data_IF_117028157124
#
_entry.id   IF_117028157124
#
_cell.length_a   1.000
_cell.length_b   1.000
_cell.length_c   1.000
_cell.angle_alpha   90.00
_cell.angle_beta   90.00
_cell.angle_gamma   90.00
#
_symmetry.space_group_name_H-M   'P 1'
#
loop_
_entity.id
_entity.type
_entity.pdbx_description
1 polymer ?
#
# COMPACT_ATOMS: atom_id res chain seq x y z
N UNK A 1 -24.22 1.68 -34.86
CA UNK A 1 -23.87 1.07 -33.56
C UNK A 1 -22.49 0.81 -34.10
N UNK A 2 -21.29 1.39 -33.61
CA UNK A 2 -20.13 0.80 -33.82
C UNK A 2 -19.19 -0.23 -33.37
N UNK A 3 -18.99 -1.51 -33.65
CA UNK A 3 -18.63 -2.50 -33.44
C UNK A 3 -17.18 -2.40 -32.30
N UNK A 4 -17.61 -2.91 -31.12
CA UNK A 4 -16.40 -3.19 -30.19
C UNK A 4 -15.06 -3.66 -30.78
N UNK A 5 -14.07 -3.05 -31.23
CA UNK A 5 -12.72 -3.97 -31.85
C UNK A 5 -12.19 -4.19 -30.73
N UNK A 6 -11.82 -5.94 -30.62
CA UNK A 6 -11.35 -6.57 -29.92
C UNK A 6 -9.72 -6.20 -29.82
N UNK A 7 -9.13 -5.99 -28.51
CA UNK A 7 -7.68 -6.08 -28.70
C UNK A 7 -7.18 -7.80 -28.84
N UNK A 8 -6.47 -8.19 -29.51
CA UNK A 8 -5.19 -8.65 -29.51
C UNK A 8 -5.57 -9.95 -28.68
N UNK A 9 -5.07 -11.61 -29.24
CA UNK A 9 -5.26 -12.31 -27.91
C UNK A 9 -4.16 -12.97 -27.98
N UNK A 10 -3.74 -12.54 -26.61
CA UNK A 10 -2.81 -13.10 -25.97
C UNK A 10 -3.69 -14.51 -24.94
N UNK A 11 -3.19 -15.80 -25.27
CA UNK A 11 -3.76 -16.53 -24.23
C UNK A 11 -3.20 -15.93 -22.63
N UNK A 12 -4.10 -16.01 -21.60
CA UNK A 12 -3.37 -15.47 -20.33
C UNK A 12 -2.50 -16.57 -19.98
N UNK A 13 -1.72 -15.51 -19.41
CA UNK A 13 -0.33 -16.75 -19.28
C UNK A 13 -1.13 -18.23 -17.72
N UNK A 14 -0.05 -19.10 -17.86
CA UNK A 14 -0.47 -20.07 -16.62
C UNK A 14 -0.78 -19.54 -15.63
N UNK A 15 -0.01 -18.44 -15.09
CA UNK A 15 0.09 -17.62 -13.47
C UNK A 15 -1.36 -17.19 -13.28
N UNK A 16 -1.31 -16.57 -14.69
CA UNK A 16 -2.54 -15.41 -14.41
C UNK A 16 -3.64 -16.15 -14.27
N UNK A 17 -3.45 -17.38 -15.00
CA UNK A 17 -5.18 -18.01 -15.03
C UNK A 17 -5.65 -18.86 -13.08
N UNK A 18 -4.24 -19.18 -12.69
CA UNK A 18 -4.38 -19.72 -11.75
C UNK A 18 -4.56 -18.67 -10.51
N UNK A 19 -3.94 -17.35 -10.46
CA UNK A 19 -4.69 -16.38 -9.94
C UNK A 19 -6.18 -15.95 -10.09
N UNK A 20 -6.81 -15.97 -11.31
CA UNK A 20 -8.09 -15.29 -11.43
C UNK A 20 -8.73 -16.71 -11.08
N UNK A 21 -8.18 -17.95 -10.95
CA UNK A 21 -9.21 -19.07 -10.42
C UNK A 21 -9.24 -19.00 -8.84
N UNK A 22 -7.96 -18.61 -8.17
CA UNK A 22 -7.62 -18.39 -6.69
C UNK A 22 -8.66 -16.98 -6.56
N UNK A 23 -8.53 -16.33 -7.05
CA UNK A 23 -9.42 -14.87 -6.70
C UNK A 23 -11.12 -15.31 -6.39
N UNK A 24 -11.59 -15.90 -7.73
CA UNK A 24 -12.72 -16.60 -8.06
C UNK A 24 -13.27 -17.16 -7.18
N UNK A 25 -12.26 -18.45 -6.38
CA UNK A 25 -12.22 -19.26 -5.22
C UNK A 25 -12.35 -18.63 -4.21
N UNK A 26 -11.90 -17.71 -4.06
CA UNK A 26 -11.56 -17.11 -2.51
C UNK A 26 -13.22 -16.21 -2.24
N UNK A 27 -13.39 -15.55 -3.57
CA UNK A 27 -14.87 -14.54 -3.46
C UNK A 27 -15.97 -15.59 -3.24
N UNK A 28 -15.88 -16.95 -3.84
CA UNK A 28 -16.95 -17.58 -3.69
C UNK A 28 -16.88 -18.21 -2.37
N UNK A 29 -15.93 -18.22 -2.12
CA UNK A 29 -16.00 -18.64 -0.14
C UNK A 29 -16.79 -17.32 0.64
N UNK A 30 -16.58 -16.70 0.29
CA UNK A 30 -17.08 -15.22 1.01
C UNK A 30 -18.78 -15.04 0.63
N UNK A 31 -19.03 -15.57 -0.92
CA UNK A 31 -20.72 -15.77 -0.61
C UNK A 31 -21.37 -16.88 -0.49
N UNK A 32 -20.98 -18.09 0.14
CA UNK A 32 -21.32 -19.09 0.49
C UNK A 32 -22.44 -18.61 1.72
N UNK A 33 -23.42 -19.58 2.38
CA UNK A 33 -24.47 -19.40 3.05
C UNK A 33 -24.18 -19.45 4.07
N UNK A 34 -22.79 -20.15 4.51
CA UNK A 34 -22.63 -20.49 5.69
C UNK A 34 -21.50 -21.72 5.73
N UNK A 35 -21.23 -22.65 6.68
CA UNK A 35 -20.36 -23.61 6.65
C UNK A 35 -19.08 -23.00 7.05
N UNK A 36 -17.49 -24.05 6.98
CA UNK A 36 -16.42 -23.64 7.21
C UNK A 36 -16.05 -22.95 5.56
N UNK A 37 -16.27 -22.96 4.58
CA UNK A 37 -15.66 -21.73 3.54
C UNK A 37 -16.22 -20.51 4.17
N UNK A 38 -17.34 -20.04 4.30
CA UNK A 38 -17.44 -18.75 4.86
C UNK A 38 -16.61 -18.34 6.17
N UNK A 39 -16.79 -19.55 7.17
CA UNK A 39 -15.56 -19.05 8.44
C UNK A 39 -14.34 -19.10 7.87
N UNK A 40 -13.25 -19.80 7.28
CA UNK A 40 -12.09 -19.21 6.68
C UNK A 40 -12.20 -17.72 5.66
N UNK A 41 -12.92 -17.46 5.02
CA UNK A 41 -13.05 -16.19 4.33
C UNK A 41 -12.72 -15.52 4.91
N UNK A 42 -14.45 -15.47 6.45
CA UNK A 42 -14.49 -14.44 7.12
C UNK A 42 -13.15 -13.91 8.14
N UNK A 43 -12.57 -15.35 8.73
CA UNK A 43 -11.24 -15.52 9.75
C UNK A 43 -9.53 -15.11 8.64
N UNK A 44 -9.62 -15.34 7.59
CA UNK A 44 -8.83 -14.46 6.50
C UNK A 44 -9.09 -13.18 6.82
N UNK A 45 -9.72 -12.58 6.17
CA UNK A 45 -10.06 -11.19 6.24
C UNK A 45 -9.59 -10.36 7.18
N UNK A 46 -10.44 -11.24 8.50
CA UNK A 46 -9.57 -10.93 10.27
C UNK A 46 -8.35 -10.96 9.85
N UNK A 47 -7.18 -11.60 9.82
CA UNK A 47 -5.78 -11.67 9.45
C UNK A 47 -5.28 -10.57 8.64
N UNK A 48 -6.12 -10.34 7.71
CA UNK A 48 -6.05 -9.70 6.59
C UNK A 48 -5.46 -7.96 7.71
N UNK A 49 -6.48 -7.90 8.12
CA UNK A 49 -7.17 -6.45 9.03
C UNK A 49 -5.89 -6.33 10.21
N UNK A 50 -5.41 -7.66 10.51
CA UNK A 50 -4.39 -7.71 11.52
C UNK A 50 -3.47 -7.49 10.73
N UNK A 51 -2.53 -7.48 9.61
CA UNK A 51 -1.17 -7.19 8.86
C UNK A 51 -1.64 -5.54 8.53
N UNK A 52 -0.10 -4.72 9.06
CA UNK A 52 0.22 -3.77 8.99
C UNK A 52 0.04 -2.80 7.80
N UNK A 53 -0.40 -1.91 7.37
CA UNK A 53 -1.12 -1.59 6.06
C UNK A 53 -0.04 -1.25 5.19
N UNK A 54 1.17 -0.87 5.77
CA UNK A 54 2.72 -0.21 5.54
C UNK A 54 2.77 -1.54 4.33
N UNK A 55 2.97 -3.00 5.19
CA UNK A 55 3.19 -4.43 4.80
C UNK A 55 2.34 -4.57 3.38
N UNK A 56 1.03 -4.47 3.27
CA UNK A 56 0.19 -4.76 2.50
C UNK A 56 0.33 -3.66 1.17
N UNK A 57 0.57 -2.52 1.44
CA UNK A 57 0.76 -0.73 0.34
C UNK A 57 1.82 -1.61 0.01
N UNK A 58 3.30 -2.22 0.73
CA UNK A 58 4.13 -2.37 -0.59
C UNK A 58 3.46 -3.79 -1.16
N UNK A 59 3.28 -4.56 -0.26
CA UNK A 59 3.34 -5.88 -1.32
C UNK A 59 2.19 -5.56 -2.51
N UNK A 60 1.09 -4.70 -2.36
CA UNK A 60 0.68 -4.14 -3.77
C UNK A 60 1.18 -3.49 -4.97
N UNK A 61 2.49 -3.03 -4.41
CA UNK A 61 3.59 -2.55 -5.85
C UNK A 61 3.90 -3.79 -6.32
N UNK A 62 3.42 -3.31 -7.76
CA UNK A 62 4.00 -3.97 -9.14
C UNK A 62 4.95 -3.92 -9.37
N UNK A 63 6.70 -4.10 -8.64
CA UNK A 63 7.59 -3.73 -9.42
C UNK A 63 8.54 -3.89 -11.16
N UNK A 64 7.75 -4.73 -11.30
CA UNK A 64 7.14 -5.58 -12.98
C UNK A 64 6.93 -4.46 -13.64
N UNK A 65 5.76 -3.59 -13.27
CA UNK A 65 5.22 -2.67 -14.24
C UNK A 65 6.16 -1.20 -14.26
N UNK A 66 6.75 -0.83 -13.42
CA UNK A 66 7.08 0.44 -12.75
C UNK A 66 8.79 0.43 -14.07
N UNK A 67 8.77 1.75 -13.86
CA UNK A 67 10.30 2.28 -14.95
C UNK A 67 11.24 1.14 -14.00
N UNK A 68 12.01 0.82 -15.25
CA UNK A 68 13.03 -0.19 -15.02
C UNK A 68 14.35 0.66 -14.53
N UNK A 69 15.05 0.83 -13.46
CA UNK A 69 15.95 1.44 -12.79
C UNK A 69 17.52 1.24 -13.74
N UNK A 70 17.48 0.38 -14.80
CA UNK A 70 18.48 0.90 -15.77
C UNK A 70 18.33 1.67 -16.76
N UNK A 71 17.10 2.55 -17.32
CA UNK A 71 16.86 3.44 -17.97
C UNK A 71 16.33 5.02 -17.24
N UNK A 72 16.91 4.69 -15.69
CA UNK A 72 16.38 5.98 -15.23
C UNK A 72 17.24 6.77 -14.74
N UNK A 73 18.79 6.37 -15.59
CA UNK A 73 20.37 7.05 -15.55
C UNK A 73 21.16 7.66 -15.23
N UNK A 74 22.09 7.37 -14.57
CA UNK A 74 23.28 7.88 -13.24
C UNK A 74 23.44 9.11 -13.68
N UNK A 75 22.88 9.65 -12.72
CA UNK A 75 23.46 11.07 -12.47
C UNK A 75 24.67 10.67 -11.96
N UNK A 76 25.27 11.49 -12.94
CA UNK A 76 27.57 12.18 -12.08
C UNK A 76 27.77 10.34 -12.31
N UNK A 77 28.81 10.78 -13.56
CA UNK A 77 30.40 10.16 -12.94
C UNK A 77 30.94 10.62 -14.55
N UNK A 78 31.43 11.69 -14.28
CA UNK A 78 32.82 11.91 -15.73
C UNK A 78 33.44 11.46 -16.20
N UNK A 79 33.29 11.30 -17.54
CA UNK A 79 34.81 11.16 -18.38
C UNK A 79 34.31 10.10 -19.86
N UNK A 80 32.95 9.59 -20.18
CA UNK A 80 33.48 8.75 -21.54
C UNK A 80 32.52 9.25 -22.35
N UNK A 81 32.85 10.29 -23.65
CA UNK A 81 32.37 10.45 -24.99
C UNK A 81 32.24 9.20 -25.20
N UNK A 82 31.40 8.72 -25.45
CA UNK A 82 31.02 7.88 -26.93
C UNK A 82 29.26 7.60 -27.43
N UNK A 83 29.11 8.11 -28.56
CA UNK A 83 27.92 7.38 -29.63
C UNK A 83 26.71 8.67 -29.39
N UNK A 84 26.53 9.64 -29.91
CA UNK A 84 25.57 10.30 -30.42
C UNK A 84 25.18 10.01 -30.97
N UNK A 85 24.14 8.81 -30.63
CA UNK A 85 22.91 8.26 -31.88
C UNK A 85 22.25 7.11 -30.75
N UNK A 86 20.75 7.33 -30.95
CA UNK A 86 19.52 6.72 -30.12
C UNK A 86 19.96 6.48 -28.31
N UNK A 87 19.61 7.45 -28.07
CA UNK A 87 18.15 7.34 -27.03
C UNK A 87 17.27 8.43 -26.95
N UNK A 88 16.15 8.60 -26.86
CA UNK A 88 14.89 8.96 -25.79
C UNK A 88 15.29 8.72 -24.61
N UNK A 89 16.18 8.92 -23.79
CA UNK A 89 15.71 9.29 -22.41
C UNK A 89 14.23 9.55 -22.06
N UNK A 90 13.75 8.77 -21.78
CA UNK A 90 12.44 9.07 -21.17
C UNK A 90 12.85 9.03 -19.29
N UNK A 91 12.92 10.16 -18.92
CA UNK A 91 13.08 10.48 -17.63
C UNK A 91 11.92 10.07 -17.03
N UNK A 92 11.34 9.13 -16.73
CA UNK A 92 9.85 8.79 -16.08
C UNK A 92 10.33 9.07 -14.40
N UNK A 93 9.58 10.26 -14.06
CA UNK A 93 9.20 11.30 -13.06
C UNK A 93 7.71 10.47 -12.66
N UNK A 94 7.54 9.83 -11.23
CA UNK A 94 6.30 9.28 -10.58
C UNK A 94 6.39 10.34 -9.24
N UNK A 95 5.14 10.96 -9.89
CA UNK A 95 4.32 12.10 -8.56
C UNK A 95 3.81 11.79 -7.06
N UNK A 96 4.93 11.73 -5.79
CA UNK A 96 4.25 12.03 -4.72
C UNK A 96 3.32 12.71 -4.54
N UNK A 97 2.05 12.49 -4.57
CA UNK A 97 1.49 13.47 -4.06
C UNK A 97 0.81 13.34 -2.51
N UNK A 98 0.88 14.52 -2.21
CA UNK A 98 0.60 15.29 -0.59
C UNK A 98 -0.46 16.22 -0.79
N UNK A 99 -1.44 16.36 0.53
CA UNK A 99 -1.85 17.62 0.89
C UNK A 99 -1.28 18.73 1.59
N UNK A 100 -0.43 19.96 0.99
CA UNK A 100 0.09 20.76 1.70
C UNK A 100 -0.35 21.22 2.60
N UNK A 101 -1.60 21.74 3.09
CA UNK A 101 -2.09 22.07 4.28
C UNK A 101 -2.08 21.46 5.68
N UNK A 102 -1.63 20.35 5.49
CA UNK A 102 -1.34 19.54 6.44
C UNK A 102 -0.21 18.21 6.46
N UNK A 103 0.72 18.54 5.59
CA UNK A 103 2.02 18.20 5.44
C UNK A 103 2.97 18.67 5.64
N UNK A 104 2.90 20.44 6.01
CA UNK A 104 4.19 21.31 5.46
C UNK A 104 4.96 21.67 6.41
N UNK A 105 5.00 20.60 7.73
CA UNK A 105 6.50 20.37 8.71
C UNK A 105 7.46 19.63 7.81
N UNK A 106 6.85 18.58 7.35
CA UNK A 106 7.89 17.23 6.74
C UNK A 106 7.80 17.08 5.41
N UNK A 107 9.00 16.45 5.16
CA UNK A 107 9.14 16.32 3.73
C UNK A 107 8.84 15.28 3.57
N UNK A 108 8.17 14.73 2.56
CA UNK A 108 7.13 13.79 2.28
C UNK A 108 8.35 12.41 1.91
N UNK A 109 9.22 12.88 1.11
CA UNK A 109 10.33 12.16 0.06
C UNK A 109 11.69 11.44 1.52
N UNK A 110 11.22 12.44 2.24
CA UNK A 110 12.46 11.86 3.31
C UNK A 110 11.51 10.94 4.20
N UNK A 111 10.46 11.08 5.05
CA UNK A 111 9.73 10.17 5.99
C UNK A 111 8.93 9.29 4.99
N UNK A 112 9.03 9.23 3.57
CA UNK A 112 8.85 7.53 3.27
C UNK A 112 10.21 6.93 3.00
N UNK A 113 11.39 7.62 3.02
CA UNK A 113 12.81 6.79 2.83
C UNK A 113 13.00 6.22 4.28
N UNK A 114 12.49 7.01 5.22
CA UNK A 114 13.06 6.62 6.70
C UNK A 114 11.92 5.35 6.57
N UNK A 115 10.72 5.73 6.57
CA UNK A 115 9.71 4.47 6.50
C UNK A 115 9.87 3.03 6.07
N UNK A 116 10.82 3.19 4.99
CA UNK A 116 11.22 2.44 4.08
C UNK A 116 12.22 1.90 4.59
N UNK A 117 13.01 2.35 4.45
CA UNK A 117 14.61 2.03 5.32
C UNK A 117 14.41 1.02 6.79
N UNK A 118 13.88 1.81 7.66
CA UNK A 118 13.53 0.93 8.90
C UNK A 118 13.05 -0.50 8.69
N UNK A 119 11.66 -0.22 7.58
CA UNK A 119 10.80 -1.26 7.56
C UNK A 119 11.41 -2.74 6.40
N UNK A 120 12.46 -2.50 5.91
CA UNK A 120 12.81 -3.20 4.89
C UNK A 120 13.53 -4.72 5.51
N UNK A 121 14.42 -4.47 6.17
CA UNK A 121 15.44 -5.72 7.30
C UNK A 121 14.26 -6.76 7.62
N UNK A 122 12.94 -5.86 8.50
CA UNK A 122 12.16 -6.86 8.99
C UNK A 122 11.27 -7.86 8.12
N UNK A 123 10.96 -7.46 7.15
CA UNK A 123 10.35 -8.12 5.87
C UNK A 123 11.29 -9.05 5.14
N UNK A 124 12.36 -8.55 5.18
CA UNK A 124 13.80 -9.76 4.92
C UNK A 124 13.57 -11.08 5.90
N UNK A 125 13.71 -10.87 6.84
CA UNK A 125 13.85 -11.40 8.04
C UNK A 125 12.67 -12.38 8.13
N UNK A 126 11.06 -11.79 8.31
CA UNK A 126 10.16 -12.84 7.89
C UNK A 126 9.78 -13.34 7.24
N UNK A 127 10.51 -12.89 5.75
CA UNK A 127 10.76 -13.80 4.48
C UNK A 127 11.31 -15.25 4.83
N UNK A 128 11.99 -14.90 5.46
CA UNK A 128 12.84 -16.49 5.54
C UNK A 128 12.49 -17.56 6.93
N UNK A 129 11.75 -16.53 7.97
CA UNK A 129 10.78 -17.19 8.85
C UNK A 129 9.66 -17.92 8.25
N UNK A 130 8.99 -17.59 7.95
CA UNK A 130 7.60 -18.01 6.59
C UNK A 130 8.09 -19.07 5.66
N UNK A 131 9.44 -19.35 5.36
CA UNK A 131 9.73 -20.19 4.27
C UNK A 131 10.17 -21.35 5.34
N UNK A 132 10.97 -20.87 6.32
CA UNK A 132 11.34 -21.83 7.25
C UNK A 132 9.76 -22.86 7.55
N UNK A 133 9.24 -21.69 7.53
CA UNK A 133 7.48 -22.90 8.24
C UNK A 133 6.71 -23.29 7.66
N UNK A 134 7.20 -23.33 6.41
CA UNK A 134 6.70 -24.23 5.16
C UNK A 134 6.70 -25.99 5.37
N UNK A 135 7.73 -26.21 5.27
CA UNK A 135 7.92 -28.04 5.76
C UNK A 135 7.29 -28.34 6.94
N UNK A 136 7.29 -27.36 7.69
CA UNK A 136 6.45 -27.86 8.46
C UNK A 136 4.71 -27.79 9.00
N UNK A 137 4.31 -27.11 8.06
CA UNK A 137 2.89 -26.90 8.06
C UNK A 137 2.38 -28.14 6.79
N UNK A 138 3.26 -28.77 5.72
CA UNK A 138 3.40 -29.50 4.81
C UNK A 138 2.51 -31.00 5.16
N UNK A 139 2.93 -31.71 5.94
CA UNK A 139 2.12 -32.71 6.72
C UNK A 139 0.17 -32.83 6.75
N UNK A 140 -0.23 -31.71 7.38
CA UNK A 140 -1.60 -31.14 6.92
C UNK A 140 -2.41 -31.39 5.74
N UNK A 141 -1.86 -31.89 4.50
CA UNK A 141 -2.12 -31.89 3.39
C UNK A 141 -2.96 -33.11 3.46
N UNK A 142 -3.06 -34.30 4.52
CA UNK A 142 -3.41 -35.31 4.45
C UNK A 142 -4.61 -35.78 5.25
N UNK A 143 -5.52 -34.33 5.30
CA UNK A 143 -6.96 -34.16 5.72
C UNK A 143 -8.04 -33.96 4.88
N UNK A 144 -8.60 -35.01 4.29
CA UNK A 144 -9.36 -34.98 3.22
C UNK A 144 -10.32 -33.60 3.17
N UNK A 145 -10.53 -33.53 4.10
CA UNK A 145 -12.20 -32.25 3.94
C UNK A 145 -11.79 -30.95 3.93
N UNK A 146 -10.54 -30.33 4.20
CA UNK A 146 -10.12 -29.20 4.31
C UNK A 146 -9.02 -29.03 3.32
N UNK A 147 -8.94 -27.27 2.49
CA UNK A 147 -7.64 -27.49 2.00
C UNK A 147 -6.28 -27.32 3.62
N UNK A 148 -5.02 -27.20 3.33
CA UNK A 148 -3.73 -27.23 3.74
C UNK A 148 -3.69 -25.83 3.79
N UNK A 149 -4.66 -25.01 4.93
CA UNK A 149 -4.68 -23.59 5.11
C UNK A 149 -3.72 -23.34 6.22
N UNK A 150 -2.50 -23.99 6.65
CA UNK A 150 -1.80 -23.85 7.89
C UNK A 150 -0.69 -23.39 6.10
N UNK A 151 -0.24 -24.32 5.67
CA UNK A 151 0.23 -24.01 4.48
C UNK A 151 0.55 -22.89 3.48
N UNK A 152 -0.47 -23.37 2.78
CA UNK A 152 -1.33 -22.10 2.25
C UNK A 152 -0.88 -20.69 2.73
N UNK A 153 -0.83 -20.55 4.01
CA UNK A 153 -1.12 -19.33 4.82
C UNK A 153 0.33 -19.38 4.91
N UNK A 154 1.52 -20.01 5.44
CA UNK A 154 2.76 -19.89 5.65
C UNK A 154 3.78 -19.56 4.30
N UNK A 155 2.89 -19.96 2.97
CA UNK A 155 3.41 -20.02 1.30
C UNK A 155 2.94 -18.23 1.37
N UNK A 156 1.71 -17.90 1.54
CA UNK A 156 1.19 -16.53 1.13
C UNK A 156 2.05 -15.44 1.83
N UNK A 157 2.46 -15.72 3.17
CA UNK A 157 3.15 -15.18 4.29
C UNK A 157 4.62 -14.69 3.73
N UNK A 158 5.24 -16.07 3.61
CA UNK A 158 6.67 -15.92 2.72
C UNK A 158 6.46 -14.82 1.58
N UNK A 159 5.57 -14.90 0.31
CA UNK A 159 5.01 -14.21 -0.21
C UNK A 159 4.74 -13.14 -0.33
N UNK A 160 4.30 -12.49 0.86
CA UNK A 160 3.68 -10.68 1.18
C UNK A 160 4.76 -10.00 1.25
N UNK A 161 5.54 -11.15 2.41
CA UNK A 161 6.98 -9.77 3.02
C UNK A 161 7.84 -10.11 1.62
N UNK A 162 8.04 -11.40 1.16
CA UNK A 162 9.25 -11.19 -0.22
C UNK A 162 8.85 -10.02 -1.16
N UNK A 163 7.38 -9.39 -1.61
CA UNK A 163 6.28 -8.79 -2.07
C UNK A 163 7.19 -7.16 -1.42
N UNK A 164 7.09 -7.42 -0.23
CA UNK A 164 7.16 -6.20 1.02
C UNK A 164 8.80 -5.24 0.53
N UNK A 165 9.63 -6.51 0.89
CA UNK A 165 11.00 -6.38 1.00
C UNK A 165 11.34 -5.66 -0.46
N UNK A 166 10.95 -6.44 -2.09
CA UNK A 166 11.42 -6.35 -3.19
C UNK A 166 10.70 -4.72 -3.21
N UNK A 167 9.31 -4.64 -2.60
CA UNK A 167 8.96 -2.93 -3.18
C UNK A 167 9.89 -2.09 -2.73
N UNK A 168 9.55 -2.24 -0.93
CA UNK A 168 10.69 -1.27 -0.78
C UNK A 168 12.16 -1.12 -0.76
N UNK A 169 12.86 -1.66 -1.65
CA UNK A 169 14.47 -2.03 -2.08
C UNK A 169 14.04 -1.29 -3.38
N UNK A 170 13.01 -1.12 -3.81
CA UNK A 170 12.61 -1.15 -5.47
C UNK A 170 12.42 1.02 -5.41
N UNK A 171 11.36 0.90 -4.60
CA UNK A 171 10.76 2.60 -4.43
C UNK A 171 12.23 3.26 -3.37
N UNK A 172 13.12 2.72 -2.51
CA UNK A 172 14.42 3.37 -2.35
C UNK A 172 15.48 3.75 -3.05
N UNK A 173 15.70 2.88 -4.43
CA UNK A 173 16.84 3.09 -5.73
C UNK A 173 15.97 4.45 -6.17
N UNK A 174 14.52 3.97 -6.46
CA UNK A 174 13.67 5.35 -7.39
C UNK A 174 13.36 6.43 -6.65
N UNK A 175 13.56 6.65 -5.45
CA UNK A 175 14.30 7.69 -4.34
C UNK A 175 15.43 8.27 -5.01
N UNK A 176 16.35 7.67 -4.50
CA UNK A 176 17.74 7.78 -4.31
C UNK A 176 18.50 8.41 -5.67
N UNK A 177 17.42 7.71 -7.10
CA UNK A 177 17.87 8.65 -8.27
C UNK A 177 16.86 9.67 -8.86
N UNK A 178 16.34 10.30 -7.52
CA UNK A 178 15.25 11.58 -7.76
C UNK A 178 13.99 10.87 -8.87
N UNK A 179 13.70 9.73 -8.87
CA UNK A 179 12.86 9.40 -9.64
C UNK A 179 11.32 9.98 -9.33
N UNK A 180 11.12 9.69 -7.97
CA UNK A 180 10.33 10.28 -7.53
C UNK A 180 10.09 11.67 -7.12
N UNK A 181 9.41 12.30 -7.50
CA UNK A 181 9.15 14.47 -6.99
C UNK A 181 7.86 14.48 -6.11
N UNK A 182 8.24 14.73 -5.35
CA UNK A 182 6.76 15.46 -4.62
C UNK A 182 5.84 16.18 -5.52
N UNK A 183 4.84 16.17 -5.18
CA UNK A 183 4.17 17.57 -5.95
C UNK A 183 2.86 17.22 -5.03
N UNK A 184 2.76 18.70 -4.38
CA UNK A 184 0.94 19.31 -4.04
C UNK A 184 -0.13 19.14 -4.73
N UNK A 185 -0.91 18.80 -4.04
CA UNK A 185 -1.86 18.75 -4.61
C UNK A 185 -3.21 19.30 -3.57
N UNK A 186 -3.64 20.66 -4.57
CA UNK A 186 -5.16 20.83 -4.29
C UNK A 186 -6.20 20.39 -3.86
N UNK A 187 -6.55 19.46 -5.45
CA UNK A 187 -7.75 18.57 -5.23
C UNK A 187 -7.78 17.59 -3.25
N UNK A 188 -6.23 17.13 -3.29
CA UNK A 188 -6.53 15.98 -1.91
C UNK A 188 -6.88 17.13 -0.50
N UNK A 189 -5.97 18.99 -0.77
CA UNK A 189 -6.41 19.17 0.48
C UNK A 189 -7.76 19.92 0.59
N UNK A 190 -8.32 19.85 -0.50
CA UNK A 190 -9.78 20.19 -0.50
C UNK A 190 -10.79 19.40 -0.24
N UNK A 191 -10.27 18.00 -0.49
CA UNK A 191 -10.78 17.06 0.36
C UNK A 191 -10.29 16.93 1.80
N UNK A 192 -9.25 16.77 2.06
CA UNK A 192 -9.54 16.65 3.35
C UNK A 192 -9.41 17.94 4.29
N UNK A 193 -9.57 19.13 3.79
CA UNK A 193 -10.30 20.36 4.28
C UNK A 193 -11.86 20.27 4.50
N UNK A 194 -12.68 19.81 3.76
CA UNK A 194 -14.26 19.83 3.74
C UNK A 194 -14.33 18.62 4.46
N UNK A 195 -13.40 17.58 4.86
CA UNK A 195 -13.22 16.16 5.42
C UNK A 195 -13.82 16.87 7.34
N UNK A 196 -12.48 17.95 7.63
CA UNK A 196 -12.03 18.38 8.83
C UNK A 196 -12.86 19.08 9.08
N UNK A 197 -13.47 20.38 8.49
CA UNK A 197 -15.14 20.93 8.40
C UNK A 197 -16.28 20.72 8.95
N UNK A 198 -16.51 18.55 8.19
CA UNK A 198 -17.45 18.02 8.70
C UNK A 198 -17.64 17.38 9.58
N UNK A 199 -16.09 17.60 10.99
CA UNK A 199 -16.12 16.79 12.14
C UNK A 199 -17.48 17.89 12.86
N UNK A 200 -17.70 17.17 14.11
CA UNK A 200 -18.45 17.67 15.21
C UNK A 200 -17.42 18.45 16.22
N UNK A 201 -17.02 19.43 16.15
CA UNK A 201 -16.51 20.34 17.04
C UNK A 201 -15.14 21.23 16.29
N UNK A 202 -15.45 21.65 15.07
CA UNK A 202 -14.46 22.61 14.61
C UNK A 202 -14.96 23.71 14.18
N UNK A 203 -15.94 24.34 15.52
CA UNK A 203 -17.07 25.21 15.60
C UNK A 203 -16.41 26.05 17.06
N UNK A 204 -15.67 25.46 17.87
CA UNK A 204 -15.10 25.87 18.49
C UNK A 204 -13.79 26.46 18.84
N UNK A 205 -12.97 25.75 18.22
CA UNK A 205 -11.69 26.14 17.89
C UNK A 205 -10.70 27.34 17.26
N UNK A 206 -11.75 28.08 16.47
CA UNK A 206 -11.13 28.94 15.07
C UNK A 206 -11.08 30.42 16.47
N UNK A 207 -11.63 30.17 17.52
CA UNK A 207 -10.61 31.85 18.32
C UNK A 207 -9.75 31.65 19.17
N UNK A 208 -8.96 31.18 18.93
CA UNK A 208 -7.34 31.35 19.75
C UNK A 208 -6.22 30.50 18.80
N UNK A 209 -6.11 31.47 17.52
CA UNK A 209 -4.86 31.71 17.73
C UNK A 209 -3.70 32.31 18.66
N UNK A 210 -3.05 31.49 19.38
CA UNK A 210 -2.01 32.13 19.70
C UNK A 210 -1.17 30.83 20.06
N UNK A 211 0.58 30.86 20.16
CA UNK A 211 1.18 30.15 21.21
C UNK A 211 1.62 28.55 21.19
N UNK A 212 3.05 28.24 20.53
CA UNK A 212 3.04 27.25 21.20
C UNK A 212 2.64 26.28 20.48
N UNK A 213 4.74 25.45 20.01
CA UNK A 213 4.85 23.98 18.94
C UNK A 213 4.29 22.98 19.93
N UNK A 214 3.16 22.54 19.64
CA UNK A 214 2.32 21.50 19.87
C UNK A 214 2.07 20.46 19.02
N UNK A 215 2.58 19.07 19.31
CA UNK A 215 2.49 17.72 18.23
C UNK A 215 0.95 17.74 17.90
N UNK A 216 0.86 17.30 16.29
CA UNK A 216 -0.18 16.83 15.76
C UNK A 216 -1.17 16.20 15.61
N UNK A 217 -2.45 16.59 17.49
CA UNK A 217 -3.74 16.59 17.19
C UNK A 217 -4.81 16.63 15.99
N UNK A 218 -4.23 17.42 15.09
CA UNK A 218 -5.11 18.14 14.04
C UNK A 218 -5.29 16.68 12.93
N UNK A 219 -3.62 16.00 13.13
CA UNK A 219 -3.94 15.03 12.21
C UNK A 219 -4.33 13.97 12.65
N UNK A 220 -4.15 13.91 13.51
CA UNK A 220 -5.04 12.45 14.16
C UNK A 220 -6.53 12.64 14.59
N UNK A 221 -6.72 13.79 14.42
CA UNK A 221 -8.86 14.11 14.02
C UNK A 221 -8.88 14.41 12.50
N UNK A 222 -8.07 14.36 11.47
CA UNK A 222 -8.08 13.73 10.27
C UNK A 222 -7.98 12.62 9.06
N UNK A 223 -8.41 11.69 10.40
CA UNK A 223 -8.74 10.58 9.84
C UNK A 223 -9.77 10.23 8.87
N UNK A 224 -9.89 10.21 7.29
CA UNK A 224 -10.35 10.56 6.02
C UNK A 224 -12.11 9.22 6.66
N UNK A 225 -12.93 9.71 7.31
CA UNK A 225 -14.30 9.43 6.78
C UNK A 225 -14.21 8.43 5.85
N UNK A 226 -15.15 7.06 5.53
CA UNK A 226 -15.20 6.14 4.79
C UNK A 226 -16.33 7.16 3.66
N UNK A 227 -16.59 8.24 3.56
CA UNK A 227 -17.37 8.51 2.32
C UNK A 227 -16.16 9.29 2.14
N UNK A 228 -14.99 10.08 2.70
CA UNK A 228 -14.23 11.02 1.80
C UNK A 228 -13.12 9.85 1.24
N UNK A 229 -12.83 8.83 1.93
CA UNK A 229 -12.10 7.72 1.03
C UNK A 229 -12.35 7.23 -0.70
N UNK A 230 -13.92 7.42 -0.22
CA UNK A 230 -14.59 7.01 -1.47
C UNK A 230 -14.71 8.12 -2.35
N UNK A 231 -15.03 9.53 -2.00
CA UNK A 231 -14.15 10.81 -2.73
C UNK A 231 -13.14 10.19 -3.29
N UNK A 232 -11.97 10.01 -2.63
CA UNK A 232 -10.50 9.91 -2.97
C UNK A 232 -10.61 9.06 -4.38
N UNK A 233 -10.81 8.00 -4.02
CA UNK A 233 -10.89 6.90 -4.74
C UNK A 233 -11.16 6.95 -6.32
N UNK A 234 -12.79 7.95 -6.47
CA UNK A 234 -12.97 8.39 -7.48
C UNK A 234 -12.53 9.61 -8.67
N UNK A 235 -11.69 10.54 -7.45
CA UNK A 235 -10.82 11.66 -7.97
C UNK A 235 -9.61 11.26 -8.55
N UNK A 236 -8.90 10.24 -7.98
CA UNK A 236 -8.16 9.42 -8.27
C UNK A 236 -8.01 8.51 -9.19
N UNK A 237 -9.55 7.73 -9.68
CA UNK A 237 -9.43 6.59 -10.48
C UNK A 237 -8.43 5.54 -9.77
N UNK A 238 -8.90 5.20 -8.88
CA UNK A 238 -7.91 4.17 -8.23
C UNK A 238 -8.61 2.69 -8.38
N UNK A 239 -7.69 1.77 -8.09
CA UNK A 239 -8.69 0.51 -8.41
C UNK A 239 -9.40 0.67 -7.19
N UNK A 240 -10.29 -0.74 -7.39
CA UNK A 240 -11.73 -0.85 -6.38
C UNK A 240 -10.63 -1.49 -4.75
N UNK A 241 -9.51 -2.09 -4.69
CA UNK A 241 -8.83 -2.74 -4.13
C UNK A 241 -8.36 -1.83 -2.91
N UNK A 242 -7.76 -0.31 -4.18
CA UNK A 242 -7.70 0.66 -2.92
C UNK A 242 -8.25 0.94 -1.63
N UNK A 243 -9.66 0.76 -2.23
CA UNK A 243 -10.71 1.42 -1.24
C UNK A 243 -10.64 1.03 0.21
N UNK A 244 -10.32 -0.50 0.12
CA UNK A 244 -10.13 -1.24 1.14
C UNK A 244 -8.98 -1.29 2.19
N UNK A 245 -7.53 -0.86 1.38
CA UNK A 245 -6.42 -0.97 1.61
C UNK A 245 -6.39 0.76 2.52
N UNK A 246 -7.19 1.74 1.79
CA UNK A 246 -7.32 3.20 2.52
C UNK A 246 -8.09 3.01 3.56
N UNK A 247 -9.54 2.57 3.99
CA UNK A 247 -9.98 2.11 4.95
C UNK A 247 -9.26 1.04 6.28
N UNK A 248 -8.70 0.37 5.74
CA UNK A 248 -7.80 -0.57 6.65
C UNK A 248 -6.16 0.26 7.43
N UNK A 249 -5.57 1.39 6.23
CA UNK A 249 -4.98 2.38 6.58
C UNK A 249 -5.62 3.43 7.71
N UNK A 250 -6.81 3.33 7.75
CA UNK A 250 -7.34 4.68 8.25
C UNK A 250 -7.73 3.94 10.19
N UNK A 251 -8.24 2.48 9.98
CA UNK A 251 -8.58 1.94 11.22
C UNK A 251 -7.27 1.60 11.69
N UNK A 252 -6.45 1.13 11.64
CA UNK A 252 -5.15 0.80 12.02
C UNK A 252 -4.50 2.23 12.75
N UNK A 253 -4.49 3.56 11.76
CA UNK A 253 -4.05 4.67 12.23
C UNK A 253 -4.70 5.39 13.45
N UNK A 254 -6.33 4.93 13.50
CA UNK A 254 -6.85 5.43 14.71
C UNK A 254 -6.44 4.40 15.98
N UNK A 255 -6.58 3.17 15.95
CA UNK A 255 -6.12 2.48 16.98
C UNK A 255 -4.93 2.77 17.37
N UNK A 256 -3.91 3.20 16.50
CA UNK A 256 -2.44 3.31 17.15
C UNK A 256 -2.52 5.11 18.04
N UNK A 257 -3.17 5.76 17.06
CA UNK A 257 -3.38 7.06 18.38
C UNK A 257 -3.85 6.86 19.71
N UNK A 258 -5.46 5.96 19.33
CA UNK A 258 -6.22 5.74 20.90
C UNK A 258 -5.27 5.05 21.72
N UNK A 259 -4.27 4.31 21.27
CA UNK A 259 -3.55 3.47 22.25
C UNK A 259 -1.58 4.85 22.98
N UNK A 260 -1.48 5.42 21.95
CA UNK A 260 -0.64 6.82 22.07
C UNK A 260 -1.41 7.70 23.25
N UNK A 261 -2.63 7.94 23.29
CA UNK A 261 -3.16 8.75 23.99
C UNK A 261 -3.94 8.46 25.63
N UNK A 262 -3.46 6.80 25.60
CA UNK A 262 -4.02 5.90 27.04
C UNK A 262 -2.52 5.99 27.70
N UNK A 263 -1.30 5.87 27.31
CA UNK A 263 -0.27 6.05 27.92
C UNK A 263 -0.07 7.00 29.21
N UNK A 264 0.12 6.68 30.49
CA UNK A 264 0.27 7.88 31.17
C UNK A 264 1.97 8.19 30.63
N UNK A 265 2.15 9.70 30.69
CA UNK A 265 3.37 10.16 30.92
C UNK A 265 4.53 9.94 32.44
N UNK A 266 5.55 9.23 31.48
CA UNK A 266 6.11 8.76 32.62
C UNK A 266 7.52 9.08 32.65
#
# INVERSE_FOLDING_TARGET
MPKKTEPNGQSPTLLKRAQEKASETWSNWGKAPGGWKLKVHSYGEKIVDRIDFEELALASIDTSLGPKISQLGTQESEGKKLSEKQTKTHTVSIPLIYPPSFISSIDPIVNLRDQLAARSPLHRRKTWFWVGMIPFTAPFMLIPIMPNLPFFFCVWRAWTHWKAHKASTYLLELSNQGAIQTVPSEDLDNIYSNASRALPGATQRAITENDGIEHDSSITQLLPDPSTISHIVDAYSLPKEAKRLLLRAVEQAKTRSQFDNTKPES
#
